data_IF_224909711219
#
_entry.id   IF_224909711219
#
_cell.length_a   1.000
_cell.length_b   1.000
_cell.length_c   1.000
_cell.angle_alpha   90.00
_cell.angle_beta   90.00
_cell.angle_gamma   90.00
#
_symmetry.space_group_name_H-M   'P 1'
#
loop_
_entity.id
_entity.type
_entity.pdbx_description
1 polymer ?
#
# COMPACT_ATOMS: atom_id res chain seq x y z
N UNK A 1 4.95 -29.90 4.82
CA UNK A 1 3.59 -29.17 4.61
C UNK A 1 2.67 -29.61 5.52
N UNK A 2 2.19 -28.71 6.43
CA UNK A 2 1.42 -28.42 7.39
C UNK A 2 -0.09 -28.34 6.63
N UNK A 3 -0.95 -29.10 6.23
CA UNK A 3 -2.41 -29.57 6.01
C UNK A 3 -3.16 -27.87 6.44
N UNK A 4 -3.17 -27.10 5.16
CA UNK A 4 -4.44 -26.04 6.18
C UNK A 4 -5.57 -26.60 5.83
N UNK A 5 -5.92 -26.59 7.55
CA UNK A 5 -7.40 -26.85 7.95
C UNK A 5 -8.41 -26.11 6.85
N UNK A 6 -9.17 -27.10 7.01
CA UNK A 6 -10.63 -26.92 6.29
C UNK A 6 -11.24 -25.93 6.50
N UNK A 7 -11.31 -25.45 7.41
CA UNK A 7 -11.71 -24.24 7.87
C UNK A 7 -11.02 -22.76 7.63
N UNK A 8 -9.56 -23.32 8.45
CA UNK A 8 -9.22 -22.28 7.46
C UNK A 8 -9.61 -21.83 5.73
N UNK A 9 -9.82 -22.56 4.50
CA UNK A 9 -9.80 -22.60 3.32
C UNK A 9 -11.16 -22.00 3.25
N UNK A 10 -12.27 -22.45 4.15
CA UNK A 10 -13.57 -22.39 3.98
C UNK A 10 -13.56 -20.61 4.30
N UNK A 11 -12.83 -20.15 5.59
CA UNK A 11 -12.72 -19.00 5.92
C UNK A 11 -12.15 -17.94 4.58
N UNK A 12 -11.41 -18.50 4.04
CA UNK A 12 -11.01 -17.58 3.04
C UNK A 12 -11.66 -17.54 1.89
N UNK A 13 -12.06 -18.71 1.59
CA UNK A 13 -13.28 -18.32 0.64
C UNK A 13 -14.41 -17.27 1.10
N UNK A 14 -14.97 -17.27 2.25
CA UNK A 14 -15.49 -16.75 2.79
C UNK A 14 -15.31 -15.20 2.54
N UNK A 15 -14.32 -14.62 3.12
CA UNK A 15 -13.63 -13.44 2.57
C UNK A 15 -13.39 -13.18 1.52
N UNK A 16 -13.03 -13.99 0.56
CA UNK A 16 -12.69 -13.71 -0.70
C UNK A 16 -13.94 -13.20 -1.66
N UNK A 17 -15.21 -14.02 -0.88
CA UNK A 17 -16.86 -13.78 -1.74
C UNK A 17 -17.00 -12.51 -1.29
N UNK A 18 -16.99 -12.20 0.25
CA UNK A 18 -17.62 -10.80 0.84
C UNK A 18 -17.05 -9.78 -0.33
N UNK A 19 -15.63 -9.58 0.00
CA UNK A 19 -14.94 -8.73 -0.71
C UNK A 19 -15.32 -8.30 -2.22
N UNK A 20 -15.59 -9.65 -3.19
CA UNK A 20 -16.12 -9.62 -4.28
C UNK A 20 -17.63 -8.83 -4.67
N UNK A 21 -18.21 -9.27 -3.66
CA UNK A 21 -19.71 -8.74 -3.61
C UNK A 21 -19.54 -7.28 -2.93
N UNK A 22 -18.79 -7.14 -1.89
CA UNK A 22 -19.30 -5.93 -1.39
C UNK A 22 -18.08 -4.65 -2.07
N UNK A 23 -17.37 -4.65 -2.66
CA UNK A 23 -16.04 -3.90 -3.64
C UNK A 23 -16.92 -3.51 -4.83
N UNK A 24 -18.51 -3.69 -5.74
CA UNK A 24 -18.63 -2.57 -6.61
C UNK A 24 -19.82 -1.99 -5.84
N UNK A 25 -20.24 -1.91 -4.53
CA UNK A 25 -21.13 -1.17 -3.99
C UNK A 25 -19.97 -0.14 -3.30
N UNK A 26 -19.36 -0.54 -2.57
CA UNK A 26 -18.45 0.43 -2.15
C UNK A 26 -17.70 1.62 -2.86
N UNK A 27 -16.95 0.83 -4.06
CA UNK A 27 -17.12 1.90 -5.76
C UNK A 27 -18.38 2.58 -5.97
N UNK A 28 -19.20 2.28 -5.97
CA UNK A 28 -20.29 2.95 -6.47
C UNK A 28 -20.13 3.78 -5.23
N UNK A 29 -20.67 3.65 -4.09
CA UNK A 29 -20.29 5.28 -3.02
C UNK A 29 -19.54 5.69 -2.77
N UNK A 30 -18.04 5.59 -3.53
CA UNK A 30 -17.37 6.52 -3.53
C UNK A 30 -17.44 7.27 -4.64
N UNK A 31 -17.99 6.71 -5.87
CA UNK A 31 -17.50 7.51 -6.74
C UNK A 31 -19.28 8.36 -6.82
N UNK A 32 -20.53 8.44 -5.78
CA UNK A 32 -21.29 9.36 -5.44
C UNK A 32 -20.76 10.14 -4.81
N UNK A 33 -19.76 10.06 -3.66
CA UNK A 33 -19.41 11.35 -2.70
C UNK A 33 -18.34 11.76 -2.99
N UNK A 34 -17.15 11.33 -3.75
CA UNK A 34 -16.45 11.63 -4.79
C UNK A 34 -15.89 11.56 -5.94
N UNK A 35 -15.09 12.48 -6.69
CA UNK A 35 -14.77 12.20 -8.33
C UNK A 35 -13.85 11.23 -8.14
N UNK A 36 -13.64 9.99 -8.00
CA UNK A 36 -12.69 8.92 -7.98
C UNK A 36 -12.33 8.11 -8.81
N UNK A 37 -11.00 8.74 -9.49
CA UNK A 37 -10.26 8.32 -10.75
C UNK A 37 -9.10 6.84 -10.11
N UNK A 38 -9.52 5.67 -11.11
CA UNK A 38 -8.44 4.96 -10.92
C UNK A 38 -7.77 4.63 -12.25
N UNK A 39 -6.42 4.42 -12.09
CA UNK A 39 -5.45 4.58 -13.13
C UNK A 39 -4.69 3.29 -13.16
N UNK A 40 -3.97 2.92 -14.33
CA UNK A 40 -2.99 1.43 -14.23
C UNK A 40 -3.54 0.52 -13.63
N UNK A 41 -4.45 0.14 -13.64
CA UNK A 41 -5.72 -1.45 -13.03
C UNK A 41 -4.87 -2.33 -13.68
N UNK A 42 -4.65 -2.51 -15.22
CA UNK A 42 -3.83 -3.51 -15.86
C UNK A 42 -2.61 -4.19 -15.47
N UNK A 43 -1.52 -3.29 -14.69
CA UNK A 43 -0.46 -2.99 -14.04
C UNK A 43 -0.58 -3.98 -13.34
N UNK A 44 -1.71 -4.15 -12.39
CA UNK A 44 -2.12 -5.57 -11.31
C UNK A 44 -1.87 -6.86 -11.83
N UNK A 45 -1.19 -7.55 -11.84
CA UNK A 45 -0.84 -9.03 -11.45
C UNK A 45 -1.94 -9.91 -11.44
N UNK A 46 -2.58 -10.59 -12.34
CA UNK A 46 -3.96 -11.14 -12.01
C UNK A 46 -4.08 -12.19 -11.25
N UNK A 47 -2.69 -12.95 -10.99
CA UNK A 47 -2.36 -13.93 -9.99
C UNK A 47 -1.04 -14.41 -9.12
N UNK A 48 -0.72 -14.90 -7.96
CA UNK A 48 0.27 -14.65 -7.65
C UNK A 48 0.45 -13.83 -6.28
N UNK A 49 1.63 -14.15 -5.67
CA UNK A 49 1.68 -12.74 -4.25
C UNK A 49 2.26 -11.40 -5.34
N UNK A 50 1.88 -10.11 -4.40
CA UNK A 50 2.78 -8.99 -4.89
C UNK A 50 2.41 -8.13 -3.40
N UNK A 51 3.41 -7.33 -3.24
CA UNK A 51 3.61 -6.25 -2.15
C UNK A 51 3.02 -5.10 -2.91
N UNK A 52 2.40 -4.25 -2.31
CA UNK A 52 1.97 -3.06 -2.93
C UNK A 52 2.79 -2.06 -1.95
N UNK A 53 2.93 -0.66 -2.75
CA UNK A 53 3.56 -0.11 -1.34
C UNK A 53 2.94 1.65 -2.06
N UNK A 54 2.75 2.35 -0.67
CA UNK A 54 1.92 3.65 -1.06
C UNK A 54 1.94 4.31 -0.23
N UNK A 55 2.08 5.80 -0.88
CA UNK A 55 2.20 7.12 0.25
C UNK A 55 0.68 7.10 0.88
N UNK A 56 0.77 7.51 2.00
CA UNK A 56 -0.52 7.73 2.85
C UNK A 56 -0.57 9.36 3.71
N UNK A 57 -1.69 9.41 2.98
CA UNK A 57 -2.44 11.20 3.58
C UNK A 57 -3.59 11.22 4.60
N UNK A 58 -4.41 10.34 4.17
CA UNK A 58 -5.32 9.93 5.19
C UNK A 58 -6.13 8.81 5.53
N UNK A 59 -6.78 8.23 6.65
CA UNK A 59 -7.13 7.67 7.56
C UNK A 59 -8.48 6.60 6.64
N UNK A 60 -8.70 6.93 5.34
CA UNK A 60 -9.73 6.30 4.59
C UNK A 60 -8.68 5.65 3.20
N UNK A 61 -7.42 6.12 3.35
CA UNK A 61 -6.36 5.57 2.04
C UNK A 61 -6.60 3.97 1.86
N UNK A 62 -6.50 3.21 2.89
CA UNK A 62 -6.47 1.68 2.94
C UNK A 62 -7.85 1.58 2.39
N UNK A 63 -8.49 1.87 2.85
CA UNK A 63 -10.28 1.48 2.35
C UNK A 63 -10.47 2.00 0.92
N UNK A 64 -10.37 2.83 0.39
CA UNK A 64 -9.90 3.33 -0.68
C UNK A 64 -9.56 2.49 -1.92
N UNK A 65 -7.61 2.48 -1.38
CA UNK A 65 -6.54 1.04 -2.29
C UNK A 65 -7.50 -0.40 -2.16
N UNK A 66 -8.39 -0.82 -1.41
CA UNK A 66 -8.88 -1.76 -0.97
C UNK A 66 -10.11 -1.76 -2.35
N UNK A 67 -10.89 -1.09 -2.14
CA UNK A 67 -12.11 -0.72 -3.05
C UNK A 67 -11.24 -0.55 -4.78
N UNK A 68 -9.90 -0.16 -4.94
CA UNK A 68 -9.60 0.28 -6.34
C UNK A 68 -8.88 -1.19 -6.70
N UNK A 69 -7.94 -1.74 -6.09
CA UNK A 69 -7.32 -2.89 -6.43
C UNK A 69 -8.29 -3.89 -6.89
N UNK A 70 -8.25 -4.85 -8.35
CA UNK A 70 -8.57 -5.89 -8.87
C UNK A 70 -8.94 -7.05 -7.89
N UNK A 71 -8.33 -6.60 -6.80
CA UNK A 71 -7.83 -7.95 -6.35
C UNK A 71 -7.51 -8.12 -4.33
N UNK A 72 -8.26 -9.37 -3.60
CA UNK A 72 -7.95 -8.97 -2.37
C UNK A 72 -6.61 -8.10 -1.89
N UNK A 73 -6.46 -7.32 -1.07
CA UNK A 73 -5.39 -6.55 -0.98
C UNK A 73 -5.39 -6.13 0.76
N UNK A 74 -4.60 -7.15 1.38
CA UNK A 74 -4.16 -6.63 2.90
C UNK A 74 -3.39 -6.08 2.96
N UNK A 75 -4.20 -5.28 4.11
CA UNK A 75 -3.15 -4.26 4.73
C UNK A 75 -2.27 -4.36 6.09
N UNK A 76 -1.09 -3.83 6.36
CA UNK A 76 -0.86 -3.60 7.65
C UNK A 76 -1.53 -2.20 8.30
N UNK A 77 -2.30 -2.31 9.62
CA UNK A 77 -3.08 -1.51 10.39
C UNK A 77 -2.30 -1.63 11.68
N UNK A 78 -2.51 -0.07 11.70
CA UNK A 78 -2.19 0.10 13.29
C UNK A 78 -3.13 -0.77 14.38
N UNK A 79 -2.36 -1.49 15.70
CA UNK A 79 -3.36 -2.24 16.72
C UNK A 79 -4.31 -1.59 17.26
N UNK A 80 -4.53 -0.24 17.34
CA UNK A 80 -5.32 0.48 18.05
C UNK A 80 -6.63 0.70 17.02
N UNK A 81 -6.60 0.18 15.60
CA UNK A 81 -7.32 -0.03 14.77
C UNK A 81 -8.43 -1.04 15.05
N UNK A 82 -7.97 -2.19 15.39
CA UNK A 82 -8.53 -3.69 15.67
C UNK A 82 -9.64 -3.12 17.41
N UNK A 83 -8.82 -2.38 18.07
CA UNK A 83 -10.00 -1.68 19.12
C UNK A 83 -11.15 -1.11 19.08
N UNK A 84 -11.17 -0.49 18.08
CA UNK A 84 -12.68 0.76 17.92
C UNK A 84 -13.53 -0.52 17.36
N UNK A 85 -14.84 -0.44 18.26
CA UNK A 85 -16.32 -0.96 17.70
C UNK A 85 -16.13 -0.98 15.99
N UNK A 86 -16.86 -1.98 15.23
CA UNK A 86 -17.07 -1.48 13.91
C UNK A 86 -15.87 -1.16 12.69
N UNK A 87 -14.79 -0.34 12.88
CA UNK A 87 -13.67 0.12 12.76
C UNK A 87 -12.77 -1.19 12.05
N UNK A 88 -12.86 -1.68 13.65
CA UNK A 88 -12.07 -2.94 13.84
C UNK A 88 -12.63 -3.93 13.02
N UNK A 89 -13.93 -3.97 13.72
CA UNK A 89 -14.59 -5.12 12.18
C UNK A 89 -14.48 -5.16 10.76
N UNK A 90 -14.48 -3.65 10.59
CA UNK A 90 -14.32 -3.80 8.63
C UNK A 90 -12.72 -3.88 8.01
N UNK A 91 -11.99 -3.35 9.18
CA UNK A 91 -10.62 -3.63 9.24
C UNK A 91 -10.34 -5.10 8.82
N UNK A 92 -10.60 -5.91 10.18
CA UNK A 92 -10.49 -7.59 10.00
C UNK A 92 -11.19 -8.10 9.00
N UNK A 93 -12.42 -7.90 8.36
CA UNK A 93 -13.11 -8.42 7.40
C UNK A 93 -12.24 -7.73 6.59
N UNK A 94 -12.05 -6.67 6.13
CA UNK A 94 -10.89 -6.21 4.81
C UNK A 94 -9.62 -7.25 4.84
N UNK A 95 -9.58 -7.74 5.72
CA UNK A 95 -7.95 -8.74 5.84
C UNK A 95 -7.01 -8.16 6.22
N UNK A 96 -7.05 -6.74 7.02
CA UNK A 96 -5.65 -5.88 7.48
C UNK A 96 -5.54 -6.94 8.45
N UNK A 97 -4.12 -6.57 9.24
CA UNK A 97 -3.34 -7.25 10.25
C UNK A 97 -2.79 -6.51 11.03
N UNK A 98 -2.18 -6.18 12.54
CA UNK A 98 -1.85 -5.81 13.40
C UNK A 98 -0.65 -5.07 12.75
N UNK A 99 -0.03 -4.04 13.09
CA UNK A 99 1.55 -3.68 13.66
C UNK A 99 1.55 -2.79 14.49
N UNK A 100 2.51 -3.09 15.26
CA UNK A 100 2.76 -2.05 16.46
C UNK A 100 3.76 -0.89 15.79
N UNK A 101 3.48 0.53 15.57
CA UNK A 101 3.75 1.61 14.97
C UNK A 101 5.17 2.53 16.02
N UNK A 102 5.91 2.40 15.27
CA UNK A 102 7.06 3.32 16.35
C UNK A 102 8.51 2.31 16.74
N UNK A 103 8.22 1.26 16.79
CA UNK A 103 9.48 0.12 16.96
C UNK A 103 9.49 -0.77 15.32
N UNK A 104 10.78 -1.23 15.22
CA UNK A 104 10.74 -2.39 14.46
C UNK A 104 10.01 -3.68 14.50
N UNK A 105 8.66 -3.24 14.42
CA UNK A 105 7.80 -4.78 14.70
C UNK A 105 7.80 -5.94 13.83
N UNK A 106 9.09 -6.55 13.79
CA UNK A 106 9.50 -7.69 13.67
C UNK A 106 8.42 -9.01 13.41
N UNK A 107 7.51 -8.98 14.02
CA UNK A 107 6.40 -9.64 13.77
C UNK A 107 5.33 -9.29 12.68
N UNK A 108 5.27 -7.95 12.26
CA UNK A 108 4.82 -7.40 11.63
C UNK A 108 5.34 -7.84 10.15
N UNK A 109 6.43 -7.23 9.92
CA UNK A 109 7.64 -8.27 9.12
C UNK A 109 7.01 -9.65 8.73
N UNK A 110 7.65 -10.37 9.36
CA UNK A 110 7.25 -11.64 9.40
C UNK A 110 5.65 -12.30 8.73
N UNK A 111 5.05 -11.72 9.18
CA UNK A 111 3.06 -11.69 9.05
C UNK A 111 3.16 -11.14 7.09
N UNK A 112 3.95 -10.49 6.69
CA UNK A 112 3.84 -10.16 5.91
C UNK A 112 4.44 -11.14 4.63
N UNK A 113 5.48 -11.51 4.90
CA UNK A 113 6.53 -12.16 4.66
C UNK A 113 5.79 -13.43 4.46
N UNK A 114 4.97 -13.95 5.47
CA UNK A 114 4.16 -15.49 5.48
C UNK A 114 2.62 -15.39 4.67
N UNK A 115 2.06 -13.72 4.42
CA UNK A 115 1.07 -13.46 3.79
C UNK A 115 1.41 -13.70 1.79
N UNK A 116 2.32 -13.16 1.70
CA UNK A 116 3.11 -12.97 0.60
C UNK A 116 3.79 -14.86 0.08
N UNK A 117 4.09 -15.00 0.99
CA UNK A 117 4.30 -16.81 0.64
C UNK A 117 3.06 -17.85 0.90
N UNK A 118 2.01 -16.99 1.07
CA UNK A 118 0.83 -17.63 0.49
C UNK A 118 0.11 -17.63 -0.30
N UNK A 119 0.73 -16.61 -0.96
CA UNK A 119 -0.01 -15.43 -2.38
C UNK A 119 -0.83 -14.79 -2.74
N UNK A 120 -0.85 -14.24 -1.41
CA UNK A 120 -1.86 -12.80 -1.08
C UNK A 120 -0.68 -11.64 -1.53
N UNK A 121 -1.75 -10.16 -2.19
CA UNK A 121 -1.22 -9.41 -1.99
C UNK A 121 -1.47 -8.46 -0.52
N UNK A 122 -0.35 -7.93 0.01
CA UNK A 122 -0.19 -7.28 1.25
C UNK A 122 0.62 -5.76 0.37
N UNK A 123 -0.24 -5.31 1.01
CA UNK A 123 -0.14 -3.23 1.31
C UNK A 123 0.63 -2.67 2.49
N UNK A 124 1.07 -2.17 2.35
CA UNK A 124 2.14 -1.22 3.37
C UNK A 124 2.36 0.40 2.82
N UNK A 125 2.19 1.00 3.54
CA UNK A 125 2.50 2.21 3.79
C UNK A 125 4.13 2.59 4.50
N UNK A 126 5.13 2.93 3.60
CA UNK A 126 6.77 2.16 4.05
C UNK A 126 6.92 3.96 4.61
N UNK A 127 5.94 5.02 5.10
CA UNK A 127 6.19 6.23 5.47
C UNK A 127 5.79 5.92 6.91
N UNK A 128 5.11 4.92 7.31
CA UNK A 128 4.84 4.41 8.94
C UNK A 128 3.23 5.42 9.09
N UNK A 129 3.44 6.22 9.07
CA UNK A 129 2.72 7.31 9.54
C UNK A 129 1.74 8.45 8.29
N UNK A 130 0.55 8.75 8.24
CA UNK A 130 0.73 9.63 7.48
C UNK A 130 1.13 11.23 7.24
N UNK A 131 1.05 11.70 6.15
CA UNK A 131 1.70 12.96 5.79
C UNK A 131 0.80 14.14 6.30
N UNK A 132 1.82 14.92 6.72
CA UNK A 132 1.00 16.09 7.48
C UNK A 132 1.02 17.36 6.29
N UNK A 133 2.25 17.37 5.66
CA UNK A 133 2.06 17.76 4.78
C UNK A 133 1.64 18.03 2.99
N UNK A 134 1.42 16.44 3.20
CA UNK A 134 0.91 16.25 1.77
C UNK A 134 1.99 15.28 0.35
N UNK A 135 3.46 15.77 1.20
CA UNK A 135 4.62 15.28 0.57
C UNK A 135 5.02 14.04 1.21
N UNK A 136 5.94 13.14 0.39
CA UNK A 136 6.29 12.05 0.85
C UNK A 136 7.05 12.27 1.91
N UNK A 137 7.48 11.93 2.81
CA UNK A 137 8.55 11.90 3.75
C UNK A 137 9.69 10.71 3.62
N UNK A 138 10.35 10.87 4.33
CA UNK A 138 11.53 9.89 4.61
C UNK A 138 10.74 8.49 4.92
N UNK A 139 11.48 6.92 4.74
CA UNK A 139 10.73 6.00 4.82
C UNK A 139 11.03 5.02 5.73
N UNK A 140 10.98 4.30 7.00
CA UNK A 140 11.42 2.74 6.92
C UNK A 140 12.09 1.96 6.14
N UNK A 141 13.70 1.16 6.50
CA UNK A 141 14.09 0.35 5.32
C UNK A 141 13.70 -1.36 6.32
N UNK A 142 12.08 -1.43 6.60
CA UNK A 142 11.79 -2.32 7.22
C UNK A 142 11.12 -3.54 5.71
N UNK A 143 9.93 -2.16 5.27
CA UNK A 143 9.42 -2.72 3.83
C UNK A 143 10.52 -2.47 2.83
N UNK A 144 12.00 -2.70 2.76
CA UNK A 144 12.71 -3.49 1.94
C UNK A 144 13.21 -4.68 2.13
N UNK A 145 13.52 -4.13 3.25
CA UNK A 145 13.28 -6.39 4.18
C UNK A 145 12.20 -7.57 3.28
N UNK A 146 10.99 -7.07 3.53
CA UNK A 146 10.06 -7.62 3.24
C UNK A 146 10.44 -8.18 1.73
N UNK A 147 10.92 -7.07 1.11
CA UNK A 147 10.56 -6.91 -0.61
C UNK A 147 11.54 -8.24 -0.84
N UNK A 148 13.11 -7.69 0.12
CA UNK A 148 14.35 -8.68 -1.25
C UNK A 148 14.20 -10.18 -0.35
N UNK A 149 13.53 -10.66 0.53
CA UNK A 149 13.07 -12.01 1.59
C UNK A 149 12.09 -12.79 0.73
N UNK A 150 11.02 -11.53 0.31
CA UNK A 150 10.11 -12.51 -0.70
C UNK A 150 10.00 -12.72 -2.12
N UNK A 151 11.42 -11.84 -2.77
CA UNK A 151 10.94 -12.06 -3.98
C UNK A 151 9.93 -12.18 -5.02
N UNK A 152 9.11 -10.94 -4.51
CA UNK A 152 7.73 -10.78 -5.29
C UNK A 152 7.75 -9.73 -5.80
N UNK A 153 7.07 -9.23 -6.86
CA UNK A 153 6.44 -8.36 -7.64
C UNK A 153 6.45 -7.35 -6.52
N UNK A 154 6.55 -6.27 -6.97
CA UNK A 154 6.45 -4.69 -5.87
C UNK A 154 5.61 -3.57 -6.82
N UNK A 155 4.47 -3.22 -6.68
CA UNK A 155 3.57 -2.65 -7.45
C UNK A 155 3.59 -0.93 -6.69
N UNK A 156 4.28 -0.26 -7.30
CA UNK A 156 4.19 1.20 -6.75
C UNK A 156 2.48 1.56 -6.88
N UNK A 157 2.52 2.64 -5.90
CA UNK A 157 0.65 2.78 -6.00
C UNK A 157 1.05 4.41 -5.25
N UNK A 158 0.39 5.35 -6.30
CA UNK A 158 0.02 6.80 -5.99
C UNK A 158 -1.48 7.04 -5.38
N UNK A 159 -1.63 7.55 -4.01
CA UNK A 159 -3.17 8.06 -3.71
C UNK A 159 -3.10 9.61 -3.25
N UNK A 160 -4.10 10.36 -4.04
CA UNK A 160 -3.57 11.69 -3.95
C UNK A 160 -5.17 12.51 -3.70
N UNK A 161 -5.41 13.87 -3.34
CA UNK A 161 -6.06 14.41 -2.95
C UNK A 161 -6.96 13.61 -2.04
N UNK A 162 -6.33 12.72 -1.03
CA UNK A 162 -7.56 12.21 -0.04
C UNK A 162 -7.86 13.22 1.47
N UNK A 163 -6.50 14.30 1.69
CA UNK A 163 -6.20 14.77 2.75
C UNK A 163 -7.62 16.20 2.95
N UNK A 164 -8.09 16.44 1.78
CA UNK A 164 -9.20 17.33 1.93
C UNK A 164 -10.50 16.41 2.30
N UNK A 165 -10.72 15.22 2.13
CA UNK A 165 -11.87 14.29 2.99
C UNK A 165 -11.93 14.66 4.59
N UNK A 166 -13.09 14.37 5.03
CA UNK A 166 -13.36 14.67 6.30
C UNK A 166 -13.34 13.28 7.02
N UNK A 167 -12.72 14.27 8.40
CA UNK A 167 -12.49 12.71 9.25
C UNK A 167 -10.57 12.51 9.77
N UNK A 168 -9.99 13.43 9.28
CA UNK A 168 -8.38 13.15 8.88
C UNK A 168 -8.15 13.97 10.18
N UNK A 169 -8.83 14.58 10.77
CA UNK A 169 -8.26 15.27 12.18
C UNK A 169 -7.83 16.41 12.04
N UNK A 170 -6.53 16.77 12.82
CA UNK A 170 -6.16 17.88 13.10
C UNK A 170 -4.73 18.07 12.21
N UNK A 171 -4.57 16.73 10.69
CA UNK A 171 -3.82 16.60 9.70
C UNK A 171 -4.53 16.65 8.68
N UNK A 172 -5.96 16.98 8.43
CA UNK A 172 -6.81 17.12 7.33
C UNK A 172 -6.46 18.60 6.64
N UNK A 173 -6.21 18.95 5.65
CA UNK A 173 -6.74 20.07 4.81
C UNK A 173 -7.77 20.57 4.69
N UNK A 174 -7.87 21.91 4.95
CA UNK A 174 -9.51 22.52 4.71
C UNK A 174 -10.04 22.04 2.94
N UNK A 175 -11.10 21.30 2.96
CA UNK A 175 -11.65 21.08 1.73
C UNK A 175 -12.18 22.45 1.18
N UNK A 176 -11.64 22.61 -0.41
CA UNK A 176 -12.47 23.17 -1.18
C UNK A 176 -13.61 23.50 -1.54
N UNK A 177 -13.80 24.31 -2.06
CA UNK A 177 -15.47 24.44 -2.69
C UNK A 177 -15.79 23.31 -4.10
N UNK A 178 -16.26 22.59 -3.77
CA UNK A 178 -16.92 21.75 -4.69
C UNK A 178 -16.87 19.60 -4.56
N UNK A 179 -16.57 18.90 -4.86
CA UNK A 179 -16.83 17.28 -5.25
C UNK A 179 -15.01 17.35 -5.12
N UNK A 180 -14.71 16.66 -4.09
CA UNK A 180 -13.33 16.16 -3.74
C UNK A 180 -12.98 15.38 -4.79
N UNK A 181 -11.80 15.62 -5.37
CA UNK A 181 -10.67 14.80 -6.51
C UNK A 181 -10.06 13.92 -6.12
N UNK A 182 -10.32 12.79 -5.70
CA UNK A 182 -9.22 11.58 -5.34
C UNK A 182 -9.06 10.64 -6.60
N UNK A 183 -7.25 10.38 -6.87
CA UNK A 183 -6.84 9.43 -7.74
C UNK A 183 -5.71 8.78 -7.10
N UNK A 184 -6.50 7.31 -7.52
CA UNK A 184 -5.32 5.99 -7.46
C UNK A 184 -4.99 5.62 -8.85
N UNK A 185 -3.36 5.59 -8.48
CA UNK A 185 -2.53 5.41 -10.07
C UNK A 185 -1.35 4.50 -9.51
N UNK A 186 -1.87 3.12 -9.93
CA UNK A 186 -0.87 1.80 -10.22
C UNK A 186 -0.02 1.94 -11.36
N UNK A 187 1.25 1.78 -11.06
CA UNK A 187 2.65 2.00 -11.77
C UNK A 187 2.80 0.52 -12.04
N UNK A 188 3.89 0.06 -13.10
CA UNK A 188 4.49 -1.22 -13.84
C UNK A 188 4.59 -1.99 -12.30
N UNK A 189 4.67 -3.05 -12.22
CA UNK A 189 5.55 -4.00 -11.44
C UNK A 189 7.20 -3.59 -11.42
N UNK A 190 7.77 -4.31 -10.49
CA UNK A 190 9.08 -4.19 -9.98
C UNK A 190 9.46 -5.37 -9.42
N UNK A 191 10.74 -5.79 -9.28
CA UNK A 191 11.47 -6.27 -8.40
C UNK A 191 13.01 -5.63 -7.90
N UNK A 192 12.98 -6.09 -6.60
CA UNK A 192 14.58 -5.61 -6.67
C UNK A 192 15.28 -5.90 -6.97
N UNK A 193 16.83 -5.77 -7.30
CA UNK A 193 17.91 -6.23 -7.48
C UNK A 193 18.12 -7.27 -6.26
N UNK A 194 18.72 -8.49 -7.18
CA UNK A 194 19.07 -9.35 -6.37
C UNK A 194 20.40 -8.75 -5.64
N UNK A 195 20.54 -9.27 -4.23
CA UNK A 195 21.98 -8.93 -3.51
C UNK A 195 22.89 -10.12 -3.94
N UNK A 196 24.25 -9.98 -4.32
CA UNK A 196 25.03 -10.66 -4.83
C UNK A 196 25.62 -10.08 -3.67
N UNK A 197 25.93 -12.06 -2.68
CA UNK A 197 26.75 -12.25 -1.57
C UNK A 197 28.33 -11.54 -1.60
N UNK A 198 28.05 -10.33 -1.00
CA UNK A 198 29.16 -9.52 -1.01
C UNK A 198 29.23 -8.32 -1.38
N UNK A 199 28.48 -7.93 -2.24
CA UNK A 199 28.36 -6.37 -2.89
C UNK A 199 28.04 -5.83 -1.58
N UNK A 200 28.78 -4.97 -0.53
CA UNK A 200 28.12 -3.90 -0.09
C UNK A 200 27.95 -2.47 -0.22
N UNK A 201 27.10 -2.04 -1.76
CA UNK A 201 27.25 -1.13 -2.31
C UNK A 201 25.91 -0.31 -2.21
N UNK A 202 24.80 -1.60 -1.96
CA UNK A 202 23.37 -1.09 -1.68
C UNK A 202 22.76 -1.60 -0.05
N UNK A 203 22.46 -0.36 0.85
CA UNK A 203 21.89 -0.94 1.48
C UNK A 203 20.44 -0.82 1.98
N UNK A 204 19.87 -1.84 2.79
CA UNK A 204 18.44 -1.40 2.56
C UNK A 204 17.76 -0.45 2.82
N UNK A 205 18.26 1.16 3.36
CA UNK A 205 17.91 2.36 3.23
C UNK A 205 17.86 3.13 1.24
N UNK A 206 18.61 2.78 0.41
CA UNK A 206 18.55 2.69 -0.75
C UNK A 206 18.07 1.88 -1.64
N UNK A 207 17.83 0.58 -1.05
CA UNK A 207 16.62 -0.29 -1.66
C UNK A 207 15.38 0.32 -1.30
N UNK A 208 15.16 1.19 -0.34
CA UNK A 208 13.64 1.58 0.36
C UNK A 208 13.51 2.99 -0.57
N UNK A 209 14.86 4.06 -0.86
CA UNK A 209 14.62 4.86 -1.59
C UNK A 209 14.21 4.66 -3.31
N UNK A 210 14.73 3.71 -3.40
CA UNK A 210 14.44 3.13 -4.73
C UNK A 210 13.18 2.71 -5.02
N UNK A 211 12.76 2.04 -3.79
CA UNK A 211 11.10 1.64 -4.32
C UNK A 211 10.43 3.28 -4.21
N UNK A 212 10.80 4.02 -3.04
CA UNK A 212 9.69 5.51 -2.83
C UNK A 212 9.98 5.93 -4.27
N UNK A 213 11.05 6.21 -5.18
CA UNK A 213 11.42 6.81 -6.17
C UNK A 213 10.39 6.12 -7.19
N UNK A 214 10.03 4.71 -7.31
CA UNK A 214 8.95 5.04 -7.97
C UNK A 214 7.20 4.93 -7.72
N UNK A 215 7.17 5.13 -6.63
CA UNK A 215 5.52 5.64 -5.95
C UNK A 215 5.71 7.53 -6.07
N UNK A 216 7.11 7.90 -6.40
CA UNK A 216 6.96 9.74 -6.48
C UNK A 216 6.93 9.84 -8.08
N UNK A 217 7.32 8.48 -8.94
CA UNK A 217 7.12 8.91 -10.37
C UNK A 217 5.24 9.30 -10.14
N UNK A 218 4.75 8.49 -9.72
CA UNK A 218 3.53 8.26 -9.84
C UNK A 218 2.66 9.46 -9.74
N UNK A 219 3.18 10.11 -8.64
CA UNK A 219 2.67 11.61 -7.99
C UNK A 219 2.65 12.35 -8.58
N UNK A 220 1.68 13.85 -8.62
CA UNK A 220 1.89 14.68 -9.38
C UNK A 220 2.92 15.71 -8.29
N UNK A 221 3.69 16.60 -9.27
CA UNK A 221 5.37 17.05 -8.24
C UNK A 221 5.01 17.89 -6.70
N UNK A 222 3.78 18.23 -6.32
CA UNK A 222 3.61 19.09 -5.33
C UNK A 222 3.10 18.13 -3.77
N UNK A 223 3.37 16.40 -4.55
CA UNK A 223 3.03 15.52 -3.85
C UNK A 223 4.49 14.49 -3.42
N UNK A 224 5.67 14.90 -3.85
CA UNK A 224 6.84 14.42 -4.06
C UNK A 224 7.48 14.67 -2.74
N UNK A 225 7.55 15.30 -2.10
CA UNK A 225 8.15 15.79 -0.95
C UNK A 225 9.49 15.35 -1.23
N UNK A 226 9.99 14.85 0.02
CA UNK A 226 11.49 14.77 0.20
C UNK A 226 12.43 14.03 -1.01
N UNK A 227 10.79 13.35 -2.01
CA UNK A 227 11.64 12.94 -3.32
C UNK A 227 11.71 13.72 -4.60
N UNK A 228 11.26 14.97 -4.54
CA UNK A 228 11.18 15.75 -5.87
C UNK A 228 12.72 16.11 -6.45
N UNK A 229 13.52 16.52 -5.61
CA UNK A 229 14.95 16.72 -5.55
C UNK A 229 15.75 15.21 -6.11
N UNK A 230 15.54 14.44 -5.50
CA UNK A 230 16.02 12.76 -5.72
C UNK A 230 15.70 12.48 -6.99
N UNK A 231 14.36 12.31 -7.56
CA UNK A 231 13.67 12.47 -8.91
C UNK A 231 14.49 13.02 -9.99
N UNK A 232 14.71 14.50 -10.02
CA UNK A 232 15.62 15.26 -10.60
C UNK A 232 16.76 14.82 -11.46
N UNK A 233 17.63 14.60 -9.94
CA UNK A 233 19.06 13.73 -9.64
C UNK A 233 19.01 12.17 -10.73
N UNK A 234 18.11 11.62 -10.38
CA UNK A 234 18.36 10.10 -11.16
C UNK A 234 17.80 10.12 -12.58
N UNK A 235 18.49 10.28 -13.55
CA UNK A 235 17.50 9.98 -15.20
C UNK A 235 17.05 8.89 -14.61
N UNK A 236 16.19 8.86 -15.99
CA UNK A 236 14.89 7.62 -16.31
C UNK A 236 15.55 6.53 -15.35
N UNK A 237 14.91 6.10 -14.42
CA UNK A 237 14.97 4.58 -13.65
C UNK A 237 14.72 3.73 -14.45
N UNK A 238 15.99 2.87 -15.50
CA UNK A 238 16.21 1.68 -16.03
C UNK A 238 15.05 0.60 -15.45
N UNK A 239 13.86 0.97 -15.92
CA UNK A 239 13.11 -0.86 -15.73
C UNK A 239 13.74 -1.91 -16.24
N UNK A 240 14.35 -2.52 -15.02
CA UNK A 240 15.14 -4.10 -15.28
C UNK A 240 13.16 -4.69 -15.04
N UNK A 241 13.17 -5.20 -16.33
CA UNK A 241 12.02 -5.96 -16.58
C UNK A 241 13.02 -7.14 -17.30
N UNK A 242 12.72 -8.28 -16.32
CA UNK A 242 13.56 -9.92 -16.66
C UNK A 242 12.69 -10.81 -15.92
#
# INVERSE_FOLDING_TARGET
>A
MRRKSFRETAWRVFRLSLYLMARPFVLVAFRLLIDFKIEGIENVPKHGPALVISNHLHNSDPILLVAAYPRPLLWMAKKEVFSVPFVGWVADSAGAFPVDRGQADRQALRNAERLLSEGFVVGVFPEGTRSVTGGLKDVYPGVAIVASRSNVPIIPTAIFGTEVLPFNGAKGRKQGHGRPHVTVRMGKPFYLPKRETGDKRQSMADLTDLMMLHVAELLPPEYRGVYAERLAGVGEPTAVIS
#
